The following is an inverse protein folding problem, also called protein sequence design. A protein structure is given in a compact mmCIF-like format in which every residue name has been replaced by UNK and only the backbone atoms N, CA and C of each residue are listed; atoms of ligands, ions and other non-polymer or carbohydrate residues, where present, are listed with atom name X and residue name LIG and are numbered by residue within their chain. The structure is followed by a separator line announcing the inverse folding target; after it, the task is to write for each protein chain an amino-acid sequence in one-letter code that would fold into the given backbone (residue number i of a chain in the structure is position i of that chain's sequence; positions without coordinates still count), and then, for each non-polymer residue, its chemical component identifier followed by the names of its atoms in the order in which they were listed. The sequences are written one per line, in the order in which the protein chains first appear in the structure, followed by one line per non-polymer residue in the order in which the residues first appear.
data_IF_857458122987
#
_entry.id   IF_857458122987
#
_cell.length_a   1.000
_cell.length_b   1.000
_cell.length_c   1.000
_cell.angle_alpha   90.00
_cell.angle_beta   90.00
_cell.angle_gamma   90.00
#
_symmetry.space_group_name_H-M   'P 1'
#
loop_
_entity.id
_entity.type
_entity.pdbx_description
1 polymer ?
#
# COMPACT_ATOMS: atom_id res chain seq x y z
N UNK A 1 28.77 -43.61 -42.22
CA UNK A 1 28.61 -43.23 -41.14
C UNK A 1 29.37 -42.37 -40.20
N UNK A 2 29.95 -41.19 -41.06
CA UNK A 2 30.55 -40.02 -40.38
C UNK A 2 28.89 -38.99 -40.24
N UNK A 3 28.87 -38.85 -41.15
CA UNK A 3 27.63 -37.94 -41.66
C UNK A 3 26.54 -37.74 -40.52
N UNK A 4 26.14 -39.00 -39.79
CA UNK A 4 25.30 -39.03 -38.76
C UNK A 4 26.00 -38.88 -37.07
N UNK A 5 27.24 -39.10 -37.60
CA UNK A 5 27.88 -38.80 -36.11
C UNK A 5 28.03 -36.85 -35.67
N UNK A 6 28.21 -36.60 -37.31
CA UNK A 6 28.08 -34.97 -37.27
C UNK A 6 26.75 -34.47 -36.68
N UNK A 7 25.87 -34.79 -37.22
CA UNK A 7 24.41 -34.59 -36.15
C UNK A 7 24.84 -34.88 -35.06
N UNK A 8 24.63 -35.86 -34.44
CA UNK A 8 24.43 -36.45 -33.11
C UNK A 8 25.29 -35.26 -32.11
N UNK A 9 26.66 -35.06 -32.66
CA UNK A 9 27.44 -34.17 -31.66
C UNK A 9 26.95 -32.69 -31.94
N UNK A 10 26.67 -32.00 -33.36
CA UNK A 10 25.68 -30.76 -33.34
C UNK A 10 24.27 -30.93 -32.53
N UNK A 11 23.72 -31.92 -32.38
CA UNK A 11 22.14 -32.23 -31.60
C UNK A 11 22.63 -31.85 -30.02
N UNK A 12 23.96 -32.46 -29.58
CA UNK A 12 24.77 -32.54 -28.34
C UNK A 12 25.03 -31.08 -28.00
N UNK A 13 25.79 -30.13 -28.54
CA UNK A 13 26.18 -28.65 -28.68
C UNK A 13 25.07 -28.04 -28.16
N UNK A 14 23.96 -28.03 -29.57
CA UNK A 14 22.43 -27.07 -29.28
C UNK A 14 21.76 -27.51 -28.15
N UNK A 15 21.85 -28.90 -27.26
CA UNK A 15 21.14 -29.49 -26.01
C UNK A 15 21.72 -28.70 -25.19
N UNK A 16 23.24 -28.59 -25.06
CA UNK A 16 23.77 -28.00 -24.29
C UNK A 16 23.49 -26.61 -24.03
N UNK A 17 23.71 -25.87 -25.14
CA UNK A 17 23.66 -24.66 -25.36
C UNK A 17 22.49 -23.93 -24.91
N UNK A 18 21.24 -25.04 -25.57
CA UNK A 18 19.67 -24.26 -25.07
C UNK A 18 19.26 -24.23 -22.88
N UNK A 19 20.25 -25.21 -22.67
CA UNK A 19 20.29 -25.58 -21.24
C UNK A 19 20.94 -24.39 -20.29
N UNK A 20 21.93 -24.27 -20.87
CA UNK A 20 22.63 -22.87 -20.46
C UNK A 20 22.16 -21.95 -20.63
N UNK A 21 21.34 -21.35 -21.93
CA UNK A 21 20.62 -20.10 -21.98
C UNK A 21 19.11 -20.42 -20.90
N UNK A 22 18.64 -21.42 -20.65
CA UNK A 22 17.34 -21.94 -19.85
C UNK A 22 18.04 -21.53 -18.25
N UNK A 23 18.91 -21.95 -18.12
CA UNK A 23 19.61 -21.80 -16.20
C UNK A 23 20.25 -20.31 -16.43
N UNK A 24 20.34 -19.48 -17.15
CA UNK A 24 20.67 -17.63 -16.91
C UNK A 24 19.64 -17.31 -16.58
N UNK A 25 18.25 -17.90 -17.45
CA UNK A 25 16.94 -16.96 -17.70
C UNK A 25 16.67 -17.19 -16.25
N UNK A 26 16.57 -18.70 -15.80
CA UNK A 26 15.87 -19.00 -14.54
C UNK A 26 16.37 -18.26 -13.76
N UNK A 27 17.87 -18.06 -13.25
CA UNK A 27 18.40 -17.04 -12.20
C UNK A 27 18.07 -15.23 -12.53
N UNK A 28 17.70 -15.00 -14.19
CA UNK A 28 17.70 -13.47 -14.24
C UNK A 28 15.83 -13.66 -13.81
N UNK A 29 15.31 -14.44 -14.28
CA UNK A 29 13.49 -14.59 -13.77
C UNK A 29 13.47 -14.23 -12.07
N UNK A 30 14.48 -15.24 -11.85
CA UNK A 30 14.34 -15.52 -10.33
C UNK A 30 14.64 -14.30 -9.57
N UNK A 31 16.17 -13.34 -10.01
CA UNK A 31 16.23 -11.91 -9.34
C UNK A 31 15.09 -10.78 -9.52
N UNK A 32 14.91 -10.77 -10.81
CA UNK A 32 13.59 -9.64 -11.14
C UNK A 32 12.30 -10.28 -10.29
N UNK A 33 12.14 -11.22 -10.12
CA UNK A 33 10.75 -11.67 -9.20
C UNK A 33 11.08 -11.50 -7.45
N UNK A 34 12.18 -11.54 -7.33
CA UNK A 34 12.68 -11.17 -5.91
C UNK A 34 12.59 -9.68 -5.74
N UNK A 35 13.39 -8.59 -6.72
CA UNK A 35 13.21 -7.55 -6.55
C UNK A 35 11.95 -6.77 -6.62
N UNK A 36 10.86 -7.31 -7.72
CA UNK A 36 9.20 -7.33 -7.52
C UNK A 36 8.77 -7.19 -6.14
N UNK A 37 9.15 -8.72 -5.56
CA UNK A 37 8.89 -8.78 -4.15
C UNK A 37 9.28 -7.32 -2.83
N UNK A 38 10.38 -6.80 -2.84
CA UNK A 38 10.70 -5.94 -2.49
C UNK A 38 9.99 -4.88 -2.61
N UNK A 39 10.07 -4.46 -3.78
CA UNK A 39 9.00 -3.43 -4.48
C UNK A 39 8.06 -3.16 -3.71
N UNK A 40 7.23 -4.44 -3.98
CA UNK A 40 5.46 -4.70 -3.18
C UNK A 40 6.03 -4.58 -1.69
N UNK A 41 6.76 -4.87 -1.46
CA UNK A 41 6.77 -4.69 0.32
C UNK A 41 6.85 -3.60 0.86
N UNK A 42 7.76 -2.26 -0.10
CA UNK A 42 8.24 -1.00 0.35
C UNK A 42 6.56 -0.33 0.08
N UNK A 43 5.76 -0.72 -0.83
CA UNK A 43 4.76 0.02 -1.05
C UNK A 43 3.92 -0.08 0.11
N UNK A 44 3.81 -1.43 0.42
CA UNK A 44 2.67 -2.07 1.15
C UNK A 44 3.44 -1.11 2.49
N UNK A 45 4.21 -1.20 3.05
CA UNK A 45 5.18 -0.31 4.03
C UNK A 45 4.59 0.88 4.12
N UNK A 46 4.84 1.22 2.82
CA UNK A 46 4.26 3.07 2.74
C UNK A 46 2.66 3.42 2.51
N UNK A 47 1.77 2.20 2.38
CA UNK A 47 0.41 2.56 2.72
C UNK A 47 -0.25 2.38 4.02
N UNK A 48 0.63 1.59 4.82
CA UNK A 48 0.52 1.07 5.78
C UNK A 48 0.72 2.03 6.66
N UNK A 49 1.99 2.88 6.46
CA UNK A 49 2.07 4.37 7.34
C UNK A 49 1.23 5.10 7.10
N UNK A 50 0.87 4.97 5.56
CA UNK A 50 -0.07 6.30 5.47
C UNK A 50 -1.72 6.16 6.06
N UNK A 51 -1.90 4.94 5.56
CA UNK A 51 -3.31 4.64 6.70
C UNK A 51 -3.24 4.99 8.55
N UNK A 52 -2.17 4.62 9.20
CA UNK A 52 -2.19 4.48 10.43
C UNK A 52 -1.70 5.88 10.86
N UNK A 53 -2.00 7.14 10.07
CA UNK A 53 -1.27 8.46 10.04
C UNK A 53 -3.19 8.77 9.54
N UNK A 54 -3.71 7.95 9.01
CA UNK A 54 -5.15 8.43 8.22
C UNK A 54 -6.28 8.27 10.20
N UNK A 55 -5.86 6.75 10.31
CA UNK A 55 -6.20 6.12 11.49
C UNK A 55 -6.44 7.18 12.96
N UNK A 56 -4.82 7.43 13.12
CA UNK A 56 -4.82 8.70 14.18
C UNK A 56 -6.05 9.66 13.85
N UNK A 57 -5.40 11.10 12.51
CA UNK A 57 -6.51 11.50 12.73
C UNK A 57 -7.60 11.04 13.44
N UNK A 58 -8.06 10.28 12.09
CA UNK A 58 -9.84 9.98 12.85
C UNK A 58 -10.40 9.81 14.43
N UNK A 59 -9.00 9.00 15.08
CA UNK A 59 -9.17 8.79 16.45
C UNK A 59 -9.10 10.41 17.19
N UNK A 60 -8.20 11.21 16.64
CA UNK A 60 -8.17 12.46 17.31
C UNK A 60 -9.52 13.40 16.72
N UNK A 61 -9.75 13.32 15.80
CA UNK A 61 -11.47 14.43 15.26
C UNK A 61 -12.61 13.73 16.14
N UNK A 62 -12.53 12.32 16.17
CA UNK A 62 -13.70 11.30 17.14
C UNK A 62 -13.83 11.78 18.36
N UNK A 63 -12.38 12.05 19.09
CA UNK A 63 -12.07 12.92 20.53
C UNK A 63 -12.38 14.02 20.82
N UNK A 64 -12.13 14.84 19.63
CA UNK A 64 -12.12 16.50 19.29
C UNK A 64 -14.41 16.54 19.61
N UNK A 65 -14.70 15.94 18.92
CA UNK A 65 -16.27 15.72 18.74
C UNK A 65 -17.12 14.70 19.78
N UNK A 66 -16.21 14.26 20.73
CA UNK A 66 -16.62 13.58 21.64
C UNK A 66 -17.75 14.02 22.56
N UNK A 67 -18.78 14.08 23.27
CA UNK A 67 -19.75 14.76 23.79
C UNK A 67 -19.09 15.83 24.79
N UNK A 68 -18.14 14.92 25.84
CA UNK A 68 -17.48 15.55 26.83
C UNK A 68 -16.26 16.74 26.84
N UNK A 69 -15.98 16.42 25.86
CA UNK A 69 -15.06 17.42 24.96
C UNK A 69 -15.58 18.69 24.97
N UNK A 70 -16.46 18.52 23.81
CA UNK A 70 -17.45 19.66 23.29
C UNK A 70 -18.26 20.22 24.24
N UNK A 71 -19.21 19.87 25.15
CA UNK A 71 -19.30 20.05 26.59
C UNK A 71 -18.01 21.27 26.98
N UNK A 72 -17.25 20.50 27.26
CA UNK A 72 -16.32 21.07 28.33
C UNK A 72 -15.92 22.44 27.51
N UNK A 73 -15.74 22.13 26.27
CA UNK A 73 -15.30 23.71 25.35
C UNK A 73 -16.41 24.48 25.23
N UNK A 74 -17.77 23.99 25.35
CA UNK A 74 -19.20 24.91 25.44
C UNK A 74 -19.26 25.77 26.39
N UNK A 75 -18.93 24.95 27.50
CA UNK A 75 -18.86 25.48 28.97
C UNK A 75 -17.17 26.73 28.95
N UNK A 76 -16.64 26.67 28.36
CA UNK A 76 -15.51 27.57 28.31
C UNK A 76 -15.90 28.91 27.46
N UNK A 77 -16.75 28.96 26.55
CA UNK A 77 -17.32 29.27 25.78
C UNK A 77 -18.52 30.33 26.30
N UNK A 78 -19.00 29.70 27.74
CA UNK A 78 -20.27 30.28 27.95
C UNK A 78 -21.29 29.41 27.01
N UNK A 79 -21.02 29.25 26.14
CA UNK A 79 -22.25 27.76 25.08
C UNK A 79 -22.87 26.70 26.26
N UNK A 80 -24.00 27.21 25.70
CA UNK A 80 -25.50 26.40 26.32
C UNK A 80 -26.17 25.64 25.42
N UNK A 81 -26.74 24.53 25.89
CA UNK A 81 -27.61 23.55 24.70
C UNK A 81 -28.74 24.36 24.64
N UNK A 82 -29.39 24.47 23.16
CA UNK A 82 -30.74 25.30 23.27
C UNK A 82 -31.64 24.31 24.27
N UNK A 83 -32.39 25.30 24.78
CA UNK A 83 -33.61 25.33 25.35
C UNK A 83 -34.79 25.21 24.49
N UNK A 84 -35.96 24.21 25.14
CA UNK A 84 -37.07 23.63 24.64
C UNK A 84 -37.78 25.18 23.77
N UNK A 85 -37.92 24.84 22.79
CA UNK A 85 -38.91 25.97 21.70
C UNK A 85 -37.92 27.30 21.32
N UNK A 86 -36.25 27.16 21.24
CA UNK A 86 -35.50 28.20 21.01
C UNK A 86 -34.80 27.77 19.84
N UNK A 87 -34.89 28.20 18.42
CA UNK A 87 -34.21 27.85 17.51
C UNK A 87 -32.85 28.10 16.95
N UNK A 88 -31.66 28.23 16.30
CA UNK A 88 -30.37 28.71 16.24
C UNK A 88 -30.69 28.85 14.97
N UNK A 89 -30.91 29.65 14.45
CA UNK A 89 -30.35 29.96 13.00
C UNK A 89 -28.93 30.33 12.23
N UNK A 90 -28.02 29.25 11.36
CA UNK A 90 -26.63 29.44 11.16
C UNK A 90 -26.73 30.85 10.39
N UNK A 91 -26.06 32.09 10.56
CA UNK A 91 -25.47 32.80 10.01
C UNK A 91 -24.88 31.96 8.12
N UNK A 92 -25.12 32.15 7.22
CA UNK A 92 -24.50 31.70 6.29
C UNK A 92 -24.07 32.91 6.08
N UNK A 93 -23.05 33.30 6.36
CA UNK A 93 -21.85 34.47 5.49
C UNK A 93 -21.30 33.90 4.12
N UNK A 94 -22.10 35.25 2.87
CA UNK A 94 -21.48 34.46 1.26
C UNK A 94 -20.05 34.72 1.06
#
# INVERSE_FOLDING_TARGET
MAKKFDVWILALILSGMLTLALCLTTVWLNIEQVNMGYALKELQVSVNKKKAHTARLQLERDNLLSPYRLKKEAARLDMQAAQVGQIRRMVNEP
#
